data_IF_254228748900
#
_entry.id   IF_254228748900
#
_cell.length_a   1.000
_cell.length_b   1.000
_cell.length_c   1.000
_cell.angle_alpha   90.00
_cell.angle_beta   90.00
_cell.angle_gamma   90.00
#
_symmetry.space_group_name_H-M   'P 1'
#
loop_
_entity.id
_entity.type
_entity.pdbx_description
1 polymer ?
#
# COMPACT_ATOMS: atom_id res chain seq x y z
N UNK A 1 -19.06 -44.91 10.92
CA UNK A 1 -20.19 -44.47 10.05
C UNK A 1 -19.57 -43.84 8.61
N UNK A 2 -18.80 -44.97 7.94
CA UNK A 2 -19.75 -45.04 6.41
C UNK A 2 -19.18 -43.93 5.33
N UNK A 3 -18.44 -44.28 4.89
CA UNK A 3 -18.15 -43.60 3.57
C UNK A 3 -18.55 -43.23 2.07
N UNK A 4 -18.65 -42.24 1.49
CA UNK A 4 -19.83 -41.92 0.18
C UNK A 4 -18.45 -40.92 -0.16
N UNK A 5 -17.66 -41.72 -1.42
CA UNK A 5 -17.98 -41.87 -2.61
C UNK A 5 -18.85 -41.15 -3.60
N UNK A 6 -17.56 -40.37 -4.51
CA UNK A 6 -17.51 -39.60 -5.47
C UNK A 6 -18.77 -39.93 -6.95
N UNK A 7 -19.33 -38.22 -7.03
CA UNK A 7 -19.50 -38.65 -8.48
C UNK A 7 -19.79 -37.08 -9.25
N UNK A 8 -19.22 -37.18 -10.33
CA UNK A 8 -19.09 -35.81 -11.15
C UNK A 8 -20.33 -34.91 -11.61
N UNK A 9 -20.26 -33.72 -11.99
CA UNK A 9 -21.38 -33.51 -12.64
C UNK A 9 -20.79 -31.98 -13.58
N UNK A 10 -20.37 -32.19 -14.67
CA UNK A 10 -19.58 -31.28 -15.25
C UNK A 10 -21.14 -30.47 -15.92
N UNK A 11 -21.57 -29.19 -15.36
CA UNK A 11 -22.04 -28.30 -16.25
C UNK A 11 -21.16 -27.04 -16.52
N UNK A 12 -21.31 -26.92 -17.94
CA UNK A 12 -20.56 -25.74 -18.58
C UNK A 12 -21.54 -24.49 -18.22
N UNK A 13 -20.57 -23.22 -17.88
CA UNK A 13 -21.28 -21.93 -18.84
C UNK A 13 -21.04 -20.78 -17.90
N UNK A 14 -20.55 -20.10 -18.75
CA UNK A 14 -19.64 -18.65 -18.85
C UNK A 14 -18.67 -17.99 -18.13
N UNK A 15 -18.08 -17.91 -19.05
CA UNK A 15 -16.99 -16.65 -18.37
C UNK A 15 -17.81 -15.21 -16.62
N UNK A 16 -17.03 -15.31 -16.03
CA UNK A 16 -16.89 -14.18 -15.18
C UNK A 16 -16.13 -14.41 -14.35
N UNK A 17 -14.98 -13.50 -13.44
CA UNK A 17 -14.04 -13.03 -12.57
C UNK A 17 -12.47 -13.53 -12.70
N UNK A 18 -12.22 -13.06 -14.38
CA UNK A 18 -10.51 -12.99 -14.11
C UNK A 18 -10.98 -11.73 -12.81
N UNK A 19 -9.41 -11.88 -11.64
CA UNK A 19 -9.89 -11.41 -10.56
C UNK A 19 -9.82 -9.95 -10.93
N UNK A 20 -10.41 -9.17 -11.07
CA UNK A 20 -10.06 -7.69 -10.63
C UNK A 20 -9.65 -7.35 -9.37
N UNK A 21 -8.60 -7.47 -9.51
CA UNK A 21 -7.73 -6.94 -8.34
C UNK A 21 -8.20 -5.14 -7.81
N UNK A 22 -9.33 -5.21 -8.08
CA UNK A 22 -9.69 -3.36 -7.96
C UNK A 22 -7.66 -2.74 -7.59
N UNK A 23 -7.81 -2.32 -8.48
CA UNK A 23 -6.65 -0.93 -8.90
C UNK A 23 -6.98 0.07 -7.82
N UNK A 24 -7.41 0.25 -6.79
CA UNK A 24 -7.49 1.34 -5.97
C UNK A 24 -6.46 1.81 -6.09
N UNK A 25 -7.25 2.95 -7.09
CA UNK A 25 -6.42 4.33 -6.98
C UNK A 25 -5.01 4.59 -6.19
N UNK A 26 -3.78 4.47 -6.62
CA UNK A 26 -3.16 5.05 -5.34
C UNK A 26 -3.15 6.51 -4.76
N UNK A 27 -3.62 6.61 -3.59
CA UNK A 27 -3.45 8.43 -3.83
C UNK A 27 -2.20 8.98 -3.83
N UNK A 28 -2.56 9.98 -3.93
CA UNK A 28 -1.72 10.83 -3.98
C UNK A 28 -1.26 11.68 -2.91
N UNK A 29 -0.09 11.87 -2.05
CA UNK A 29 -0.24 12.46 -0.72
C UNK A 29 0.42 14.01 -0.68
N UNK A 30 -0.17 14.91 0.27
CA UNK A 30 -0.01 16.13 0.26
C UNK A 30 0.73 16.48 0.73
N UNK A 31 1.42 18.13 0.81
CA UNK A 31 2.04 18.22 1.72
C UNK A 31 1.35 18.53 3.22
N UNK A 32 0.59 18.73 3.49
CA UNK A 32 -0.32 19.19 4.78
C UNK A 32 -0.11 17.71 5.49
N UNK A 33 -0.58 16.59 4.45
CA UNK A 33 -0.70 14.87 4.89
C UNK A 33 0.72 14.67 5.23
N UNK A 34 1.66 14.96 4.18
CA UNK A 34 3.24 14.53 4.83
C UNK A 34 3.86 15.03 6.34
N UNK A 35 3.53 16.21 6.66
CA UNK A 35 3.58 16.85 7.99
C UNK A 35 3.11 16.71 9.36
N UNK A 36 2.06 15.61 8.59
CA UNK A 36 1.59 15.00 9.62
C UNK A 36 2.18 13.67 10.06
N UNK A 37 2.78 13.17 9.32
CA UNK A 37 3.68 11.96 9.66
C UNK A 37 4.63 12.36 10.50
N UNK A 38 4.68 11.45 11.93
CA UNK A 38 6.21 11.86 12.66
C UNK A 38 6.83 10.43 12.84
N UNK A 39 7.67 10.70 13.39
CA UNK A 39 8.71 9.06 14.05
C UNK A 39 7.88 8.39 14.85
N UNK A 40 7.89 7.23 14.74
CA UNK A 40 7.32 6.48 15.48
C UNK A 40 5.53 5.83 15.00
N UNK A 41 5.01 6.37 14.23
CA UNK A 41 3.55 6.07 13.70
C UNK A 41 3.60 5.02 12.84
N UNK A 42 2.93 3.91 13.18
CA UNK A 42 2.71 3.17 12.23
C UNK A 42 2.33 2.89 10.61
N UNK A 43 2.96 2.02 9.72
CA UNK A 43 1.67 2.05 8.45
C UNK A 43 0.85 2.07 8.88
N UNK A 44 0.05 2.10 9.16
CA UNK A 44 -1.72 1.70 9.28
C UNK A 44 -1.83 3.47 9.75
N UNK A 45 -1.37 4.03 10.86
CA UNK A 45 -1.41 5.21 10.47
C UNK A 45 -1.54 6.23 9.66
N UNK A 46 -0.48 5.83 8.81
CA UNK A 46 0.04 6.63 7.47
C UNK A 46 -1.10 6.55 6.73
N UNK A 47 -1.38 5.05 6.57
CA UNK A 47 -2.45 4.88 5.74
C UNK A 47 -3.98 5.65 5.40
N UNK A 48 -4.27 5.92 6.51
CA UNK A 48 -5.31 6.79 7.81
C UNK A 48 -5.12 8.32 6.78
N UNK A 49 -3.99 8.73 7.38
CA UNK A 49 -3.35 10.48 7.21
C UNK A 49 -3.39 10.70 5.89
N UNK A 50 -2.81 9.59 4.61
CA UNK A 50 -2.82 10.08 3.53
C UNK A 50 -4.27 9.18 2.59
N UNK A 51 -5.03 8.42 3.01
CA UNK A 51 -6.03 7.68 2.54
C UNK A 51 -5.87 7.19 1.23
N UNK A 52 -4.68 5.74 1.64
CA UNK A 52 -4.13 5.07 0.53
C UNK A 52 -2.87 4.58 0.85
N UNK A 53 -2.67 3.03 0.43
CA UNK A 53 -1.52 2.86 0.85
C UNK A 53 -0.02 3.17 0.00
N UNK A 54 0.98 2.61 0.53
CA UNK A 54 2.11 3.31 -0.43
C UNK A 54 2.61 2.20 -1.07
N UNK A 55 3.52 2.22 -2.11
CA UNK A 55 4.17 1.37 -2.91
C UNK A 55 5.09 0.90 -2.41
N UNK A 56 5.21 0.24 -1.88
CA UNK A 56 6.72 -0.95 -1.11
C UNK A 56 8.02 -0.55 -2.82
N UNK A 57 8.85 0.28 -2.33
CA UNK A 57 10.06 0.15 -2.76
C UNK A 57 11.15 -0.67 -2.86
N UNK A 58 11.25 -0.93 -1.89
CA UNK A 58 12.22 -2.10 -1.06
C UNK A 58 12.34 -2.09 0.36
N UNK A 59 12.89 -3.87 0.34
CA UNK A 59 13.02 -4.12 1.48
C UNK A 59 14.41 -4.48 2.13
N UNK A 60 14.86 -3.58 2.72
CA UNK A 60 16.60 -3.50 3.57
C UNK A 60 17.08 -4.33 4.22
N UNK A 61 15.70 -4.71 5.04
CA UNK A 61 16.15 -5.94 6.37
C UNK A 61 14.83 -6.72 7.01
N UNK A 62 14.80 -7.63 7.29
CA UNK A 62 13.79 -8.51 8.03
C UNK A 62 12.52 -7.61 8.59
N UNK A 63 13.36 -6.53 9.14
CA UNK A 63 12.30 -5.47 10.18
C UNK A 63 12.02 -4.27 9.17
N UNK A 64 13.00 -3.89 8.64
CA UNK A 64 13.18 -2.64 7.31
C UNK A 64 12.33 -2.76 6.57
N UNK A 65 11.79 -1.42 6.25
CA UNK A 65 10.68 -1.53 5.06
C UNK A 65 10.84 0.12 4.58
N UNK A 66 10.64 0.03 3.30
CA UNK A 66 10.52 1.50 2.51
C UNK A 66 9.37 1.57 1.40
N UNK A 67 8.64 2.71 2.24
CA UNK A 67 7.51 2.67 1.20
C UNK A 67 7.17 4.17 0.45
N UNK A 68 6.81 4.28 -0.71
CA UNK A 68 6.57 5.67 -1.43
C UNK A 68 4.77 6.01 -1.70
N UNK A 69 5.10 7.06 -1.04
CA UNK A 69 3.85 8.00 -1.98
C UNK A 69 4.35 8.83 -2.87
N UNK A 70 3.16 8.71 -4.05
CA UNK A 70 3.53 9.83 -5.27
C UNK A 70 2.73 11.15 -5.00
N UNK A 71 3.21 12.36 -4.92
CA UNK A 71 2.80 13.50 -5.05
C UNK A 71 2.16 14.03 -6.21
N UNK A 72 1.52 15.42 -5.59
CA UNK A 72 0.32 15.65 -6.89
C UNK A 72 1.26 16.85 -7.64
N UNK A 73 2.53 16.75 -7.46
CA UNK A 73 3.53 17.56 -8.38
C UNK A 73 4.33 16.31 -9.40
N UNK A 74 4.42 16.88 -10.67
CA UNK A 74 5.44 15.94 -11.70
C UNK A 74 6.66 15.29 -10.80
N UNK A 75 7.07 13.93 -10.85
CA UNK A 75 8.12 13.46 -9.75
C UNK A 75 8.43 13.99 -8.40
N UNK A 76 7.37 14.27 -7.69
CA UNK A 76 7.17 14.57 -6.14
C UNK A 76 7.03 13.05 -5.62
N UNK A 77 7.73 12.88 -4.39
CA UNK A 77 6.80 11.95 -3.90
C UNK A 77 7.68 11.97 -2.53
N UNK A 78 6.86 11.33 -1.26
CA UNK A 78 7.60 11.04 -0.23
C UNK A 78 7.89 9.20 0.07
N UNK A 79 9.07 9.28 0.39
CA UNK A 79 9.45 7.93 1.00
C UNK A 79 9.69 8.09 2.54
N UNK A 80 8.80 6.96 3.15
CA UNK A 80 8.93 6.70 4.50
C UNK A 80 9.14 5.35 4.64
N UNK A 81 10.59 5.44 5.82
CA UNK A 81 11.43 3.90 5.98
C UNK A 81 10.62 3.63 7.63
N UNK A 82 10.07 2.46 7.53
CA UNK A 82 9.87 1.59 8.80
C UNK A 82 10.76 0.97 9.10
N UNK A 83 11.26 0.62 10.97
CA UNK A 83 11.92 -0.48 11.53
C UNK A 83 10.98 -0.90 12.16
N UNK A 84 10.30 -2.43 12.52
CA UNK A 84 9.49 -3.15 12.85
C UNK A 84 8.40 -2.21 13.44
N UNK A 85 7.85 -1.71 12.00
CA UNK A 85 6.14 -1.19 11.98
C UNK A 85 6.37 0.17 12.62
N UNK A 86 7.33 1.09 13.22
CA UNK A 86 7.48 2.41 13.00
C UNK A 86 8.31 2.79 12.48
N UNK A 87 7.92 4.53 12.13
CA UNK A 87 8.70 5.26 11.18
C UNK A 87 9.82 5.87 12.19
N UNK A 88 10.81 5.46 11.21
CA UNK A 88 12.28 5.95 11.77
C UNK A 88 12.74 7.23 10.63
N UNK A 89 12.62 6.99 9.94
CA UNK A 89 13.01 8.66 8.69
C UNK A 89 12.08 8.80 7.63
N UNK A 90 11.86 10.02 7.25
CA UNK A 90 10.82 10.06 6.64
C UNK A 90 11.72 11.51 5.12
N UNK A 91 11.44 11.36 4.01
CA UNK A 91 11.77 12.14 2.99
C UNK A 91 10.89 12.35 2.30
N UNK A 92 10.81 13.56 1.67
CA UNK A 92 10.02 14.08 0.75
C UNK A 92 10.79 14.89 -0.43
N UNK A 93 10.40 14.53 -1.68
CA UNK A 93 10.91 15.12 -2.57
C UNK A 93 9.86 15.92 -3.66
N UNK A 94 10.24 17.27 -3.42
CA UNK A 94 8.52 18.41 -4.51
C UNK A 94 7.13 17.97 -4.37
N UNK A 95 6.92 17.87 -2.88
CA UNK A 95 5.49 17.52 -2.49
C UNK A 95 5.36 18.88 -1.92
N UNK A 96 6.10 19.76 -1.46
CA UNK A 96 5.75 21.20 -1.10
C UNK A 96 5.88 22.51 -2.74
N UNK A 97 6.20 21.74 -3.87
CA UNK A 97 6.48 23.08 -4.93
C UNK A 97 5.09 23.14 -5.53
N UNK A 98 5.08 24.61 -5.04
CA UNK A 98 3.91 25.02 -5.96
C UNK A 98 3.84 25.51 -7.01
#
# INVERSE_FOLDING_TARGET
>A
MKRFLIISFILSCFLIGCSAESEEDAKLITNKEYHKIEKGMSYEEIVEIVGGEGKADSKESDSTVHYIWDGKAPDSFASITFNQDKVIRKFEKGIASR
#
